data_IF_905532677487
#
_entry.id   IF_905532677487
#
_cell.length_a   1.000
_cell.length_b   1.000
_cell.length_c   1.000
_cell.angle_alpha   90.00
_cell.angle_beta   90.00
_cell.angle_gamma   90.00
#
_symmetry.space_group_name_H-M   'P 1'
#
loop_
_entity.id
_entity.type
_entity.pdbx_description
1 polymer ?
#
# COMPACT_ATOMS: atom_id res chain seq x y z
N UNK A 1 0.79 -13.16 -4.23
CA UNK A 1 1.62 -11.93 -4.23
C UNK A 1 2.78 -11.93 -3.82
N UNK A 2 3.80 -12.32 -4.17
CA UNK A 2 5.48 -12.42 -3.56
C UNK A 2 6.20 -10.91 -3.40
N UNK A 3 6.94 -11.21 -2.58
CA UNK A 3 7.53 -10.49 -1.98
C UNK A 3 8.35 -8.90 -2.98
N UNK A 4 9.02 -9.22 -3.98
CA UNK A 4 9.06 -8.94 -5.04
C UNK A 4 7.85 -7.43 -5.35
N UNK A 5 6.46 -7.91 -5.59
CA UNK A 5 5.34 -7.62 -6.44
C UNK A 5 4.84 -6.52 -5.21
N UNK A 6 4.53 -7.05 -3.63
CA UNK A 6 4.52 -6.11 -2.39
C UNK A 6 5.60 -4.95 -2.73
N UNK A 7 6.81 -4.88 -2.92
CA UNK A 7 8.14 -3.62 -2.83
C UNK A 7 7.90 -3.07 -4.69
N UNK A 8 7.15 -3.63 -5.56
CA UNK A 8 6.98 -2.71 -6.54
C UNK A 8 5.81 -2.03 -6.72
N UNK A 9 4.57 -2.10 -5.87
CA UNK A 9 3.51 -1.81 -5.66
C UNK A 9 3.39 -0.49 -4.54
N UNK A 10 4.24 -0.59 -3.23
CA UNK A 10 5.15 0.46 -2.48
C UNK A 10 5.56 1.57 -3.13
N UNK A 11 6.70 1.22 -4.63
CA UNK A 11 7.17 2.25 -4.79
C UNK A 11 6.76 2.79 -5.97
N UNK A 12 5.31 2.12 -6.38
CA UNK A 12 4.40 2.72 -7.71
C UNK A 12 3.55 3.73 -6.92
N UNK A 13 3.34 3.70 -5.20
CA UNK A 13 2.40 4.41 -4.43
C UNK A 13 3.18 5.53 -3.88
N UNK A 14 4.72 5.58 -3.72
CA UNK A 14 5.47 6.74 -3.28
C UNK A 14 5.71 7.67 -4.35
N UNK A 15 5.94 7.20 -6.30
CA UNK A 15 6.01 8.07 -7.43
C UNK A 15 4.43 8.64 -7.06
N UNK A 16 3.18 7.84 -6.76
CA UNK A 16 1.59 8.24 -6.83
C UNK A 16 1.84 9.77 -6.16
N UNK A 17 2.71 9.51 -4.73
CA UNK A 17 2.55 10.66 -3.64
C UNK A 17 3.27 11.89 -4.21
N UNK A 18 4.42 11.61 -4.87
CA UNK A 18 5.16 12.79 -5.39
C UNK A 18 4.44 12.75 -6.59
N UNK A 19 3.53 12.59 -7.61
CA UNK A 19 2.58 13.20 -8.49
C UNK A 19 1.53 14.16 -7.92
N UNK A 20 1.10 13.59 -6.62
CA UNK A 20 0.24 14.46 -6.18
C UNK A 20 0.79 15.45 -5.73
N UNK A 21 2.10 15.80 -4.83
CA UNK A 21 2.27 16.54 -4.41
C UNK A 21 2.45 17.90 -5.84
N UNK A 22 3.17 17.53 -6.85
CA UNK A 22 3.23 17.88 -7.90
C UNK A 22 2.18 18.38 -8.36
N UNK A 23 1.08 17.91 -8.32
CA UNK A 23 -0.24 18.52 -9.16
C UNK A 23 -0.83 19.62 -7.90
N UNK A 24 -0.99 19.29 -6.56
CA UNK A 24 -1.05 20.42 -5.64
C UNK A 24 0.05 21.75 -5.79
N UNK A 25 1.26 21.48 -6.04
CA UNK A 25 2.14 22.74 -6.06
C UNK A 25 1.48 23.50 -7.74
N UNK A 26 1.22 22.34 -9.07
CA UNK A 26 0.54 22.81 -9.95
C UNK A 26 -0.65 23.98 -9.84
N UNK A 27 -1.44 23.74 -8.78
CA UNK A 27 -3.11 24.09 -8.53
C UNK A 27 -3.75 23.51 -9.57
N UNK A 28 -3.36 22.20 -9.63
CA UNK A 28 -4.43 21.15 -10.56
C UNK A 28 -5.38 20.23 -9.56
N UNK A 29 -4.68 20.25 -8.42
CA UNK A 29 -5.66 19.20 -6.81
C UNK A 29 -5.78 20.38 -5.70
N UNK A 30 -7.17 20.33 -5.26
CA UNK A 30 -7.22 21.30 -4.18
C UNK A 30 -5.97 20.08 -2.93
N UNK A 31 -5.53 20.59 -1.64
CA UNK A 31 -5.43 20.30 -0.77
C UNK A 31 -5.76 19.63 -0.01
N UNK A 32 -7.54 19.45 -0.16
CA UNK A 32 -8.13 18.58 0.79
C UNK A 32 -8.40 17.21 -0.43
N UNK A 33 -8.35 17.24 -1.64
CA UNK A 33 -8.23 16.58 -2.32
C UNK A 33 -6.60 15.40 -2.12
N UNK A 34 -5.38 16.24 -2.14
CA UNK A 34 -3.98 15.94 -2.17
C UNK A 34 -4.22 14.87 -0.46
N UNK A 35 -5.22 15.34 0.26
CA UNK A 35 -5.38 15.23 1.63
C UNK A 35 -5.83 13.43 1.49
N UNK A 36 -6.94 13.53 1.09
CA UNK A 36 -7.47 12.35 0.62
C UNK A 36 -7.04 11.21 0.45
N UNK A 37 -6.40 11.43 -1.05
CA UNK A 37 -5.69 10.38 -1.84
C UNK A 37 -3.99 9.93 -1.15
N UNK A 38 -3.80 10.93 -0.25
CA UNK A 38 -2.76 10.69 0.54
C UNK A 38 -2.36 9.67 1.49
N UNK A 39 -4.04 9.96 2.22
CA UNK A 39 -4.49 9.11 3.05
C UNK A 39 -5.31 7.19 2.86
N UNK A 40 -5.13 7.47 1.55
CA UNK A 40 -5.28 6.17 1.18
C UNK A 40 -4.23 5.71 0.53
N UNK A 41 -3.29 6.10 0.20
CA UNK A 41 -1.96 5.69 0.04
C UNK A 41 -1.21 5.11 0.90
N UNK A 42 -1.14 5.64 2.49
CA UNK A 42 -0.76 5.32 3.45
C UNK A 42 -1.19 4.50 3.98
N UNK A 43 -2.61 4.06 3.61
CA UNK A 43 -3.41 2.60 4.26
C UNK A 43 -2.96 1.72 3.78
N UNK A 44 -3.00 1.80 2.60
CA UNK A 44 -2.72 0.77 1.29
C UNK A 44 -0.85 0.16 1.71
N UNK A 45 -0.21 1.50 1.84
CA UNK A 45 1.31 1.27 2.24
C UNK A 45 1.18 0.35 3.76
N UNK A 46 0.81 0.21 4.32
CA UNK A 46 0.62 -0.42 5.93
C UNK A 46 0.33 -1.49 5.86
N UNK A 47 -0.90 -1.65 4.93
CA UNK A 47 -1.35 -3.09 4.73
C UNK A 47 0.37 -3.84 3.84
N UNK A 48 0.17 -3.46 2.92
CA UNK A 48 1.90 -4.20 2.29
C UNK A 48 3.18 -4.44 3.60
N UNK A 49 3.28 -3.28 4.30
CA UNK A 49 4.57 -3.40 5.37
C UNK A 49 4.00 -4.35 6.35
N UNK A 50 2.73 -4.82 6.60
CA UNK A 50 2.12 -5.79 7.64
C UNK A 50 2.19 -7.26 7.05
N UNK A 51 1.83 -7.11 5.54
CA UNK A 51 2.21 -8.42 5.50
C UNK A 51 3.43 -9.18 4.81
N UNK A 52 4.46 -7.50 4.78
CA UNK A 52 5.79 -8.49 4.26
C UNK A 52 6.49 -8.75 6.19
N UNK A 53 5.99 -8.11 7.11
CA UNK A 53 6.29 -8.15 8.18
C UNK A 53 5.91 -9.83 8.95
N UNK A 54 4.62 -10.24 8.25
CA UNK A 54 3.95 -11.53 8.37
C UNK A 54 4.69 -12.72 7.87
N UNK A 55 5.05 -11.95 6.59
CA UNK A 55 6.08 -13.11 5.71
C UNK A 55 7.27 -13.58 6.30
N UNK A 56 7.64 -12.60 7.03
CA UNK A 56 8.61 -12.10 7.83
C UNK A 56 9.07 -13.19 9.55
N UNK A 57 7.85 -12.87 9.63
CA UNK A 57 7.79 -13.55 10.91
C UNK A 57 7.68 -15.17 10.80
N UNK A 58 7.06 -15.79 9.89
CA UNK A 58 6.83 -17.22 9.28
C UNK A 58 8.14 -17.96 8.58
N UNK A 59 8.64 -17.07 8.00
CA UNK A 59 10.12 -17.49 7.86
C UNK A 59 11.20 -17.78 8.76
N UNK A 60 11.19 -16.99 9.89
CA UNK A 60 11.76 -17.27 10.51
C UNK A 60 11.70 -18.66 11.89
N UNK A 61 10.31 -18.84 11.53
CA UNK A 61 10.08 -19.73 12.66
C UNK A 61 10.06 -21.07 11.89
N UNK A 62 10.67 -21.07 10.46
CA UNK A 62 10.71 -21.99 10.02
C UNK A 62 9.40 -22.71 9.29
N UNK A 63 8.28 -22.03 8.97
CA UNK A 63 7.53 -22.28 8.71
C UNK A 63 6.71 -21.77 7.06
N UNK A 64 5.88 -22.72 6.37
CA UNK A 64 5.93 -22.55 5.01
C UNK A 64 6.09 -20.79 4.73
N UNK A 65 7.03 -20.37 4.07
CA UNK A 65 6.16 -19.01 3.52
C UNK A 65 5.26 -18.82 2.40
N UNK A 66 4.67 -19.86 1.60
CA UNK A 66 3.86 -19.80 1.11
C UNK A 66 2.50 -20.40 1.48
N UNK A 67 2.61 -20.80 2.92
CA UNK A 67 1.15 -21.11 3.97
C UNK A 67 0.90 -19.66 4.01
N UNK A 68 1.16 -18.75 4.11
CA UNK A 68 0.70 -17.43 4.19
C UNK A 68 -0.11 -16.89 2.77
N UNK A 69 -1.30 -17.67 2.82
CA UNK A 69 -2.49 -17.33 2.37
C UNK A 69 -2.77 -15.81 2.72
N UNK A 70 -2.64 -15.02 1.66
CA UNK A 70 -3.40 -13.66 1.83
C UNK A 70 -4.66 -13.87 2.53
N UNK A 71 -4.65 -13.94 3.75
CA UNK A 71 -6.42 -13.55 4.33
C UNK A 71 -6.94 -12.99 3.14
N UNK A 72 -8.42 -13.15 2.79
CA UNK A 72 -8.54 -12.02 1.54
C UNK A 72 -8.77 -10.63 2.70
N UNK A 73 -8.57 -10.03 1.88
CA UNK A 73 -8.80 -8.35 2.45
C UNK A 73 -10.06 -8.49 2.56
N UNK A 74 -10.67 -8.82 3.70
CA UNK A 74 -12.17 -8.43 4.52
C UNK A 74 -12.10 -7.27 3.90
N UNK A 75 -12.86 -7.01 2.86
CA UNK A 75 -14.10 -6.03 1.93
C UNK A 75 -13.43 -4.79 2.74
N UNK A 76 -12.25 -3.79 2.17
CA UNK A 76 -12.38 -2.17 2.53
C UNK A 76 -12.85 -2.18 0.85
N UNK A 77 -14.09 -2.10 0.88
CA UNK A 77 -15.15 -1.84 0.21
C UNK A 77 -15.50 -0.22 0.39
N UNK A 78 -14.98 0.83 -0.70
CA UNK A 78 -15.58 1.79 -0.65
C UNK A 78 -14.57 3.08 -0.44
N UNK A 79 -13.32 3.02 -1.28
CA UNK A 79 -12.45 4.21 -1.26
C UNK A 79 -12.62 3.94 -3.20
N UNK A 80 -13.77 3.89 -3.91
CA UNK A 80 -14.22 4.14 -5.34
C UNK A 80 -15.71 4.95 -5.10
N UNK A 81 -15.44 6.13 -4.71
CA UNK A 81 -16.82 6.79 -5.40
C UNK A 81 -16.45 8.51 -4.94
#
# INVERSE_FOLDING_TARGET
>A
MDDPQILDRIRSMVDTEHALRAQLAAGKISAEEEQQLLHAIEVELDQCWDLLRQRRARREVREDPNAAAVRPAREVEGYQQ
#
